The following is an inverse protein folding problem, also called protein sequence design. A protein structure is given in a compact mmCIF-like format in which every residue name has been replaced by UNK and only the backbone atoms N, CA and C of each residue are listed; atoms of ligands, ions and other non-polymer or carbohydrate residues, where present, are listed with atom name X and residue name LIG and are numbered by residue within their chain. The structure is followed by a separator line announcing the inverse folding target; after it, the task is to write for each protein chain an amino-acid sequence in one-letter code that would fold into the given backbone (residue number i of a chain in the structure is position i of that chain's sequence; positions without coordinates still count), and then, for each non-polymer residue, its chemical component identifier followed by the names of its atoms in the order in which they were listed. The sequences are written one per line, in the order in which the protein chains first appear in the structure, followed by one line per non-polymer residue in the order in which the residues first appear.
data_IF_695940628131
#
_entry.id   IF_695940628131
#
_cell.length_a   1.000
_cell.length_b   1.000
_cell.length_c   1.000
_cell.angle_alpha   90.00
_cell.angle_beta   90.00
_cell.angle_gamma   90.00
#
_symmetry.space_group_name_H-M   'P 1'
#
loop_
_entity.id
_entity.type
_entity.pdbx_description
1 polymer ?
#
# COMPACT_ATOMS: atom_id res chain seq x y z
N UNK A 1 22.02 -19.30 -0.24
CA UNK A 1 21.09 -19.99 -0.36
C UNK A 1 20.37 -19.78 -1.20
N UNK A 2 19.79 -20.51 -2.06
CA UNK A 2 18.88 -19.98 -3.22
C UNK A 2 17.51 -19.29 -2.40
N UNK A 3 17.25 -18.11 -2.16
CA UNK A 3 16.20 -17.26 -1.77
C UNK A 3 14.63 -18.10 -2.33
N UNK A 4 14.04 -18.37 -1.40
CA UNK A 4 12.67 -18.33 -1.26
C UNK A 4 11.58 -17.50 -1.49
N UNK A 5 11.04 -17.25 -2.64
CA UNK A 5 10.45 -16.26 -2.91
C UNK A 5 8.47 -16.70 -2.90
N UNK A 6 7.79 -15.88 -2.16
CA UNK A 6 6.20 -16.25 -2.43
C UNK A 6 5.43 -14.73 -2.98
N UNK A 7 4.44 -15.08 -3.82
CA UNK A 7 4.35 -13.67 -4.58
C UNK A 7 2.49 -13.70 -3.95
N UNK A 8 2.06 -12.85 -3.94
CA UNK A 8 0.62 -12.28 -4.16
C UNK A 8 0.08 -11.67 -4.86
N UNK A 9 -0.60 -12.26 -6.07
CA UNK A 9 -1.04 -11.72 -7.05
C UNK A 9 -2.86 -11.65 -7.51
N UNK A 10 -3.61 -11.03 -7.76
CA UNK A 10 -5.20 -10.99 -7.67
C UNK A 10 -5.59 -11.66 -8.58
N UNK A 11 -6.90 -11.93 -8.94
CA UNK A 11 -7.68 -12.98 -10.04
C UNK A 11 -7.47 -12.16 -11.33
N UNK A 12 -6.93 -11.25 -11.76
CA UNK A 12 -6.46 -10.73 -13.10
C UNK A 12 -5.36 -10.72 -13.47
N UNK A 13 -4.23 -10.22 -12.63
CA UNK A 13 -2.80 -10.92 -13.23
C UNK A 13 -2.61 -12.18 -13.21
N UNK A 14 -3.56 -12.96 -12.39
CA UNK A 14 -3.42 -14.19 -12.65
C UNK A 14 -3.97 -14.85 -13.43
N UNK A 15 -4.98 -14.07 -14.17
CA UNK A 15 -5.73 -15.01 -15.74
C UNK A 15 -6.55 -15.66 -15.16
N UNK A 16 -6.91 -15.52 -13.47
CA UNK A 16 -8.47 -16.04 -13.98
C UNK A 16 -9.54 -15.41 -14.45
N UNK A 17 -9.83 -14.01 -14.43
CA UNK A 17 -10.85 -13.16 -15.11
C UNK A 17 -10.54 -12.15 -14.51
N UNK A 18 -11.60 -10.87 -15.20
CA UNK A 18 -11.91 -9.50 -14.29
C UNK A 18 -12.37 -9.70 -13.50
N UNK A 19 -13.52 -8.57 -13.56
CA UNK A 19 -14.66 -8.62 -13.09
C UNK A 19 -15.88 -9.87 -12.44
N UNK A 20 -15.51 -10.72 -13.11
CA UNK A 20 -16.48 -11.72 -13.21
C UNK A 20 -16.10 -12.89 -11.93
N UNK A 21 -14.72 -12.94 -12.06
CA UNK A 21 -13.54 -13.65 -10.87
C UNK A 21 -13.41 -12.45 -9.53
N UNK A 22 -13.62 -11.54 -9.04
CA UNK A 22 -13.40 -10.81 -8.42
C UNK A 22 -13.79 -11.36 -7.10
N UNK A 23 -14.72 -12.25 -6.94
CA UNK A 23 -15.40 -12.74 -5.53
C UNK A 23 -14.70 -13.84 -5.33
N UNK A 24 -13.24 -14.21 -5.94
CA UNK A 24 -12.55 -15.42 -5.69
C UNK A 24 -12.25 -15.46 -4.83
N UNK A 25 -12.46 -16.72 -3.65
CA UNK A 25 -11.53 -17.00 -1.99
C UNK A 25 -10.45 -17.12 -2.71
N UNK A 26 -9.06 -16.96 -1.50
CA UNK A 26 -8.23 -17.23 -1.81
C UNK A 26 -7.74 -18.75 -1.76
N UNK A 27 -6.64 -18.46 -2.92
CA UNK A 27 -5.72 -20.15 -3.58
C UNK A 27 -4.48 -19.86 -3.48
N UNK A 28 -3.88 -21.30 -3.72
CA UNK A 28 -2.30 -21.05 -4.07
C UNK A 28 -2.66 -22.14 -5.10
N UNK A 29 -1.11 -21.43 -5.90
CA UNK A 29 -0.44 -22.07 -7.43
C UNK A 29 0.86 -21.93 -6.56
N UNK A 30 1.67 -23.45 -6.91
CA UNK A 30 3.11 -23.81 -6.56
C UNK A 30 3.57 -23.63 -8.00
N UNK A 31 3.40 -22.95 -8.43
CA UNK A 31 4.63 -21.75 -8.96
C UNK A 31 4.31 -20.69 -9.55
N UNK A 32 5.21 -19.99 -10.30
CA UNK A 32 5.21 -18.35 -10.78
C UNK A 32 3.81 -18.39 -11.77
N UNK A 33 2.82 -17.80 -11.51
CA UNK A 33 1.64 -17.27 -11.86
C UNK A 33 1.71 -15.38 -12.08
N UNK A 34 1.82 -15.20 -13.45
CA UNK A 34 1.46 -13.90 -13.91
C UNK A 34 2.73 -13.09 -13.97
N UNK A 35 2.42 -12.38 -13.14
CA UNK A 35 3.81 -10.97 -12.49
C UNK A 35 4.70 -11.48 -11.88
N UNK A 36 4.63 -12.82 -10.97
CA UNK A 36 4.91 -13.66 -10.34
C UNK A 36 6.35 -14.32 -11.17
N UNK A 37 6.13 -14.46 -12.72
CA UNK A 37 7.04 -15.37 -13.59
C UNK A 37 8.30 -14.30 -13.88
N UNK A 38 7.70 -13.05 -14.00
CA UNK A 38 8.88 -12.19 -14.25
C UNK A 38 9.79 -12.11 -12.91
N UNK A 39 9.19 -11.92 -11.82
CA UNK A 39 9.84 -12.16 -10.54
C UNK A 39 10.62 -13.10 -10.73
N UNK A 40 10.67 -13.83 -11.02
CA UNK A 40 11.16 -15.47 -10.61
C UNK A 40 12.30 -15.45 -12.02
N UNK A 41 12.03 -14.46 -13.12
CA UNK A 41 13.34 -14.55 -13.85
C UNK A 41 14.36 -13.23 -13.67
N UNK A 42 14.11 -12.90 -12.79
CA UNK A 42 14.49 -11.40 -12.66
C UNK A 42 15.48 -11.81 -11.24
N UNK A 43 14.49 -13.03 -10.76
CA UNK A 43 15.72 -13.82 -9.22
C UNK A 43 17.00 -14.32 -9.92
N UNK A 44 16.44 -14.86 -10.98
CA UNK A 44 17.38 -15.23 -11.76
C UNK A 44 18.35 -16.74 -10.93
N UNK A 45 19.80 -16.85 -10.82
CA UNK A 45 20.42 -17.63 -10.00
C UNK A 45 20.53 -17.27 -8.38
N UNK A 46 19.75 -16.25 -8.07
CA UNK A 46 19.76 -16.06 -6.79
C UNK A 46 18.77 -16.62 -5.76
N UNK A 47 17.46 -17.20 -6.31
CA UNK A 47 16.11 -17.54 -5.97
C UNK A 47 15.34 -17.62 -6.97
N UNK A 48 13.79 -18.87 -6.17
CA UNK A 48 13.31 -19.04 -6.85
C UNK A 48 11.78 -18.66 -6.41
N UNK A 49 10.17 -18.48 -7.34
CA UNK A 49 9.11 -18.56 -7.01
C UNK A 49 8.83 -19.81 -6.58
N UNK A 50 8.66 -19.95 -4.83
CA UNK A 50 7.97 -21.62 -4.66
C UNK A 50 6.62 -21.47 -4.94
N UNK A 51 5.87 -20.51 -4.87
CA UNK A 51 4.48 -20.22 -5.28
C UNK A 51 4.03 -18.89 -5.18
N UNK A 52 2.20 -18.69 -5.71
CA UNK A 52 1.98 -17.42 -5.85
C UNK A 52 0.28 -17.88 -5.29
N UNK A 53 0.06 -16.90 -4.26
CA UNK A 53 -1.19 -17.12 -3.47
C UNK A 53 -2.05 -15.78 -4.54
N UNK A 54 -3.54 -16.70 -4.84
CA UNK A 54 -4.10 -15.99 -5.39
C UNK A 54 -5.06 -15.33 -4.64
N UNK A 55 -5.76 -14.26 -4.93
CA UNK A 55 -7.25 -14.07 -4.33
C UNK A 55 -7.93 -12.89 -5.20
N UNK A 56 -8.90 -12.79 -5.49
CA UNK A 56 -9.84 -11.71 -6.05
C UNK A 56 -10.13 -10.69 -5.52
N UNK A 57 -10.14 -9.46 -5.61
CA UNK A 57 -10.22 -8.19 -5.22
C UNK A 57 -11.46 -7.65 -4.60
N UNK A 58 -12.70 -7.90 -4.86
CA UNK A 58 -13.84 -8.20 -4.13
C UNK A 58 -13.94 -9.02 -3.00
N UNK A 59 -13.41 -10.19 -2.93
CA UNK A 59 -13.07 -10.70 -2.07
C UNK A 59 -12.30 -10.28 -0.70
N UNK A 60 -11.66 -10.12 -1.08
CA UNK A 60 -10.27 -9.76 -0.17
C UNK A 60 -10.88 -8.63 0.70
N UNK A 61 -11.65 -7.82 -0.32
CA UNK A 61 -11.90 -6.25 0.13
C UNK A 61 -13.31 -6.25 1.20
N UNK A 62 -14.17 -7.40 0.97
CA UNK A 62 -15.55 -7.70 1.29
C UNK A 62 -15.11 -8.21 2.92
N UNK A 63 -13.96 -9.65 2.66
CA UNK A 63 -13.65 -10.50 3.81
C UNK A 63 -12.16 -10.59 4.43
N UNK A 64 -11.64 -9.26 4.57
CA UNK A 64 -10.09 -9.23 5.08
C UNK A 64 -9.55 -9.72 5.96
N UNK A 65 -10.10 -9.67 6.99
CA UNK A 65 -9.76 -10.82 7.99
C UNK A 65 -9.44 -12.27 7.65
N UNK A 66 -10.92 -12.94 7.12
CA UNK A 66 -10.64 -14.14 6.86
C UNK A 66 -9.61 -14.63 5.50
N UNK A 67 -9.59 -13.76 5.01
CA UNK A 67 -8.81 -13.53 3.71
C UNK A 67 -7.25 -13.41 3.39
N UNK A 68 -7.08 -12.32 4.85
CA UNK A 68 -5.78 -12.36 5.44
C UNK A 68 -5.31 -13.68 5.54
N UNK A 69 -6.12 -14.01 6.80
CA UNK A 69 -5.59 -15.13 7.70
C UNK A 69 -5.39 -16.33 7.04
N UNK A 70 -6.11 -16.97 5.92
CA UNK A 70 -6.01 -17.75 4.89
C UNK A 70 -4.75 -17.52 3.72
N UNK A 71 -4.52 -16.41 3.51
CA UNK A 71 -3.20 -16.63 2.76
C UNK A 71 -2.21 -16.53 3.55
N UNK A 72 -2.15 -15.85 5.01
CA UNK A 72 -1.17 -16.28 5.76
C UNK A 72 -0.85 -17.73 6.21
N UNK A 73 -1.30 -18.60 6.05
CA UNK A 73 -1.73 -20.04 6.26
C UNK A 73 -0.96 -20.78 4.98
N UNK A 74 -1.21 -20.36 3.81
CA UNK A 74 -0.57 -20.43 2.71
C UNK A 74 1.02 -20.14 2.95
N UNK A 75 1.11 -18.86 2.67
CA UNK A 75 2.38 -18.18 2.93
C UNK A 75 3.84 -18.66 3.61
N UNK A 76 2.82 -19.24 5.24
CA UNK A 76 3.54 -20.15 5.97
C UNK A 76 3.85 -21.17 5.70
N UNK A 77 3.23 -22.02 5.28
CA UNK A 77 3.19 -23.58 4.67
C UNK A 77 4.40 -23.51 3.25
N UNK A 78 4.95 -22.32 2.60
CA UNK A 78 5.98 -22.36 2.25
C UNK A 78 7.05 -22.09 2.31
N UNK A 79 6.91 -21.32 4.08
CA UNK A 79 8.21 -20.83 4.54
C UNK A 79 9.52 -19.41 3.02
N UNK A 80 8.50 -18.72 3.17
CA UNK A 80 9.11 -17.74 2.19
C UNK A 80 10.68 -16.95 3.06
N UNK A 81 11.77 -16.69 2.23
CA UNK A 81 12.51 -15.74 2.60
C UNK A 81 12.62 -14.32 2.38
N UNK A 82 11.34 -13.91 1.27
CA UNK A 82 10.70 -13.18 0.79
C UNK A 82 9.80 -13.08 0.17
N UNK A 83 8.88 -11.82 0.27
CA UNK A 83 7.31 -11.99 0.13
C UNK A 83 7.27 -10.97 -0.95
N UNK A 84 6.35 -10.51 -1.76
CA UNK A 84 5.97 -9.70 -2.91
C UNK A 84 4.44 -9.73 -3.32
N UNK A 85 3.93 -8.69 -3.31
CA UNK A 85 2.70 -8.40 -3.58
C UNK A 85 2.72 -7.37 -4.43
N UNK A 86 1.72 -7.45 -5.33
CA UNK A 86 1.52 -6.90 -6.99
C UNK A 86 2.71 -6.93 -7.98
N UNK A 87 2.95 -5.81 -8.51
CA UNK A 87 2.56 -4.63 -8.52
C UNK A 87 0.80 -4.14 -9.01
N UNK A 88 0.50 -3.14 -7.67
CA UNK A 88 -1.15 -2.92 -8.08
C UNK A 88 -1.25 -2.00 -8.48
N UNK A 89 -0.15 -1.03 -9.55
CA UNK A 89 -0.36 0.32 -10.09
C UNK A 89 -1.52 1.08 -9.62
N UNK A 90 -2.27 1.58 -9.93
CA UNK A 90 -3.41 2.54 -9.81
C UNK A 90 -4.52 2.08 -9.40
N UNK A 91 -4.47 0.75 -9.37
CA UNK A 91 -5.69 -0.44 -9.17
C UNK A 91 -6.14 -0.08 -7.17
N UNK A 92 -7.36 0.28 -7.20
CA UNK A 92 -7.75 0.80 -5.48
C UNK A 92 -7.70 -0.61 -4.87
N UNK A 93 -8.87 -1.27 -5.08
CA UNK A 93 -9.05 -2.88 -4.25
C UNK A 93 -7.87 -3.25 -4.15
N UNK A 94 -7.40 -3.57 -4.84
CA UNK A 94 -6.25 -4.77 -5.14
C UNK A 94 -4.78 -4.16 -4.25
N UNK A 95 -4.14 -2.60 -4.52
CA UNK A 95 -3.38 -2.40 -3.94
C UNK A 95 -3.85 -1.89 -2.43
N UNK A 96 -4.89 -2.14 -2.27
CA UNK A 96 -5.30 -2.32 -0.59
C UNK A 96 -5.24 -3.73 -0.10
N UNK A 97 -5.42 -4.69 -0.77
CA UNK A 97 -5.07 -6.09 -0.70
C UNK A 97 -3.62 -6.19 -0.41
N UNK A 98 -3.07 -5.78 -1.54
CA UNK A 98 -1.45 -5.70 -1.48
C UNK A 98 -0.57 -5.28 -0.13
N UNK A 99 -0.99 -3.99 0.19
CA UNK A 99 -1.19 -3.56 1.11
C UNK A 99 -0.82 -4.44 2.61
N UNK A 100 -2.58 -4.77 2.63
CA UNK A 100 -2.15 -5.54 3.80
C UNK A 100 -1.88 -6.68 4.11
N UNK A 101 -1.89 -7.22 3.33
CA UNK A 101 -1.03 -8.81 3.38
C UNK A 101 0.46 -8.92 3.37
N UNK A 102 1.15 -7.80 2.76
CA UNK A 102 2.68 -7.66 2.78
C UNK A 102 2.39 -6.94 4.05
N UNK A 103 1.89 -5.79 4.49
CA UNK A 103 2.17 -5.84 6.75
C UNK A 103 1.91 -6.85 7.19
N UNK A 104 0.53 -8.00 7.14
CA UNK A 104 0.43 -8.64 7.87
C UNK A 104 1.50 -9.62 8.03
N UNK A 105 2.44 -9.92 6.40
CA UNK A 105 3.60 -11.22 6.17
C UNK A 105 4.57 -10.62 6.87
N UNK A 106 4.86 -9.05 6.94
CA UNK A 106 6.28 -8.93 7.39
C UNK A 106 5.69 -8.43 9.25
N UNK A 107 4.56 -8.36 9.70
CA UNK A 107 4.16 -8.26 10.97
C UNK A 107 4.28 -9.78 11.99
N UNK A 108 3.96 -10.77 11.57
CA UNK A 108 3.47 -11.52 11.44
C UNK A 108 4.62 -13.06 11.41
N UNK A 109 5.57 -12.92 10.08
CA UNK A 109 6.42 -13.81 10.15
C UNK A 109 8.10 -13.32 10.18
N UNK A 110 8.17 -12.04 9.94
CA UNK A 110 9.31 -10.94 10.49
C UNK A 110 9.82 -11.17 9.25
N UNK A 111 9.27 -11.88 8.01
CA UNK A 111 9.96 -11.51 6.55
C UNK A 111 10.42 -10.29 6.01
N UNK A 112 11.11 -9.84 5.03
CA UNK A 112 10.65 -9.02 4.08
C UNK A 112 9.80 -8.91 3.48
N UNK A 113 9.16 -7.95 3.29
CA UNK A 113 8.07 -7.84 2.33
C UNK A 113 7.52 -6.22 1.43
N UNK A 114 7.81 -6.26 -0.17
CA UNK A 114 7.62 -5.69 -0.80
C UNK A 114 6.55 -5.71 -2.00
N UNK A 115 5.64 -4.64 -2.12
CA UNK A 115 4.89 -4.16 -3.22
C UNK A 115 4.74 -3.12 -4.29
N UNK A 116 4.66 -2.95 -4.53
CA UNK A 116 4.75 -1.83 -5.88
C UNK A 116 3.23 -0.76 -6.21
N UNK A 117 2.91 0.25 -5.78
CA UNK A 117 1.38 1.20 -6.13
C UNK A 117 2.13 2.12 -6.70
N UNK A 118 1.05 3.02 -7.36
CA UNK A 118 1.30 4.46 -7.94
C UNK A 118 0.65 5.60 -6.84
N UNK A 119 1.22 6.53 -6.89
CA UNK A 119 1.34 7.37 -5.57
C UNK A 119 -0.34 7.91 -4.94
N UNK A 120 -1.35 7.58 -6.23
CA UNK A 120 -2.51 7.98 -6.03
C UNK A 120 -3.49 6.48 -5.65
N UNK A 121 -2.87 5.43 -5.29
CA UNK A 121 -3.30 3.96 -5.25
C UNK A 121 -3.34 4.51 -3.71
N UNK A 122 -4.63 4.28 -3.00
CA UNK A 122 -5.40 3.95 -1.61
C UNK A 122 -4.66 3.22 -0.30
N UNK A 123 -3.81 2.04 -1.03
CA UNK A 123 -3.09 1.28 -0.17
C UNK A 123 -1.64 1.95 -0.04
N UNK A 124 -1.23 2.64 -0.83
CA UNK A 124 0.44 3.12 -0.66
C UNK A 124 0.05 4.37 0.34
N UNK A 125 -1.21 5.10 0.99
CA UNK A 125 -1.31 5.79 2.02
C UNK A 125 -1.29 5.17 3.22
N UNK A 126 -2.24 4.24 3.18
CA UNK A 126 -2.52 3.27 4.19
C UNK A 126 -1.49 2.39 4.56
N UNK A 127 -0.68 1.96 3.88
CA UNK A 127 0.52 0.68 4.09
C UNK A 127 1.84 1.19 4.17
N UNK A 128 2.12 2.35 3.58
CA UNK A 128 3.31 2.99 3.70
C UNK A 128 4.68 2.97 4.82
N UNK A 129 3.92 3.22 5.73
CA UNK A 129 3.99 2.98 7.38
C UNK A 129 4.35 1.55 7.66
N UNK A 130 4.22 0.50 7.10
CA UNK A 130 3.87 -0.59 7.35
C UNK A 130 4.56 -1.33 6.57
N UNK A 131 4.90 -1.49 5.48
CA UNK A 131 5.26 -2.48 4.37
C UNK A 131 6.39 -1.24 3.23
N UNK A 132 7.19 -1.90 2.76
CA UNK A 132 8.24 -1.35 1.79
C UNK A 132 7.10 -1.67 0.11
N UNK A 133 7.05 0.01 -0.10
CA UNK A 133 5.74 0.27 -1.62
C UNK A 133 7.19 1.08 -2.31
N UNK A 134 7.64 0.18 -3.48
CA UNK A 134 7.83 0.80 -4.73
C UNK A 134 6.99 1.65 -5.52
N UNK A 135 7.54 2.93 -6.33
CA UNK A 135 6.63 3.64 -6.73
C UNK A 135 6.42 3.37 -8.18
N UNK A 136 5.10 3.01 -8.30
CA UNK A 136 4.98 2.54 -10.33
C UNK A 136 4.22 3.42 -10.85
N UNK A 137 4.56 2.82 -12.00
CA UNK A 137 3.62 3.79 -13.12
C UNK A 137 1.78 3.31 -12.73
N UNK A 138 0.98 4.64 -13.50
CA UNK A 138 -0.27 4.27 -12.84
C UNK A 138 -1.14 3.38 -13.72
N UNK A 139 -0.03 2.31 -14.37
CA UNK A 139 -0.75 1.16 -15.21
C UNK A 139 0.35 0.33 -15.61
N UNK A 140 -0.26 -1.38 -15.87
CA UNK A 140 0.42 -2.11 -16.42
C UNK A 140 1.51 -1.78 -17.42
N UNK A 141 1.52 -0.75 -17.81
CA UNK A 141 2.66 -0.14 -19.07
C UNK A 141 4.24 0.10 -18.40
N UNK A 142 3.68 0.01 -17.26
CA UNK A 142 5.15 0.27 -16.23
C UNK A 142 5.41 -1.17 -15.89
N UNK A 143 5.16 -2.41 -16.05
CA UNK A 143 5.26 -3.77 -15.20
C UNK A 143 6.92 -3.93 -14.80
N UNK A 144 7.33 -3.96 -16.15
CA UNK A 144 8.73 -4.19 -16.21
C UNK A 144 9.80 -3.61 -14.85
N UNK A 145 9.73 -2.19 -15.17
CA UNK A 145 10.53 -1.33 -14.20
C UNK A 145 9.92 -1.33 -12.82
N UNK A 146 8.84 -1.73 -12.43
CA UNK A 146 8.31 -1.91 -11.06
C UNK A 146 8.74 -3.25 -10.63
N UNK A 147 8.76 -4.11 -11.02
CA UNK A 147 9.77 -5.53 -11.20
C UNK A 147 10.43 -5.49 -10.73
N UNK A 148 11.60 -4.98 -11.45
CA UNK A 148 12.65 -4.60 -11.47
C UNK A 148 13.56 -4.02 -10.41
N UNK A 149 12.47 -3.15 -9.76
CA UNK A 149 12.81 -2.02 -8.67
C UNK A 149 12.24 -2.81 -7.32
N UNK A 150 11.11 -3.73 -7.41
CA UNK A 150 10.72 -4.58 -6.67
C UNK A 150 11.79 -5.35 -6.26
N UNK A 151 12.28 -6.08 -7.39
CA UNK A 151 13.35 -7.14 -7.13
C UNK A 151 15.04 -7.15 -6.29
N UNK A 152 15.28 -5.55 -7.16
CA UNK A 152 16.71 -5.21 -5.92
C UNK A 152 16.19 -4.83 -4.70
N UNK A 153 14.83 -4.09 -4.44
CA UNK A 153 14.75 -4.02 -2.76
C UNK A 153 14.68 -4.90 -2.46
N UNK A 154 14.01 -5.87 -3.04
CA UNK A 154 13.83 -7.53 -1.87
C UNK A 154 15.17 -8.10 -1.55
N UNK A 155 16.01 -8.38 -2.55
CA UNK A 155 16.78 -8.56 -2.58
C UNK A 155 18.12 -7.92 -1.54
N UNK A 156 18.45 -6.41 -1.79
CA UNK A 156 18.49 -5.58 -0.23
C UNK A 156 18.14 -5.84 1.12
N UNK A 157 16.81 -6.03 0.94
CA UNK A 157 16.15 -6.34 2.22
C UNK A 157 16.75 -7.42 3.26
N UNK A 158 16.59 -8.90 2.17
CA UNK A 158 17.16 -10.01 2.47
C UNK A 158 18.47 -10.25 2.92
N UNK A 159 19.60 -9.64 2.38
CA UNK A 159 20.85 -9.68 2.56
C UNK A 159 21.18 -8.28 3.57
N UNK A 160 19.98 -7.93 4.38
CA UNK A 160 21.07 -6.78 5.11
C UNK A 160 21.30 -5.84 4.76
N UNK A 161 21.28 -5.39 3.75
CA UNK A 161 22.14 -4.30 2.89
C UNK A 161 21.52 -3.30 3.40
N UNK A 162 22.56 -1.85 3.99
CA UNK A 162 22.06 -0.40 4.25
C UNK A 162 21.18 0.13 3.26
N UNK A 163 20.04 0.62 3.27
CA UNK A 163 18.89 1.32 2.55
C UNK A 163 19.52 2.62 2.16
N UNK A 164 19.70 3.35 0.90
CA UNK A 164 19.37 4.75 1.26
C UNK A 164 18.46 5.57 1.07
N UNK A 165 18.19 6.50 1.15
CA UNK A 165 17.21 7.36 1.56
C UNK A 165 16.42 6.75 -0.23
N UNK A 166 15.17 6.81 0.43
CA UNK A 166 13.39 6.10 0.01
C UNK A 166 13.48 6.61 -1.75
N UNK A 167 13.85 7.94 -1.76
CA UNK A 167 13.52 8.26 -3.01
C UNK A 167 14.46 8.21 -4.19
N UNK A 168 15.78 7.83 -3.16
CA UNK A 168 17.22 7.05 -4.36
C UNK A 168 16.81 5.54 -4.75
N UNK A 169 16.31 4.78 -3.42
CA UNK A 169 15.62 3.48 -3.75
C UNK A 169 14.53 3.09 -4.15
N UNK A 170 13.65 4.76 -4.55
CA UNK A 170 12.92 4.07 -5.28
C UNK A 170 11.66 3.29 -4.68
N UNK A 171 11.34 3.70 -3.25
CA UNK A 171 10.47 3.70 -2.62
C UNK A 171 9.41 4.67 -2.06
N UNK A 172 8.35 4.54 -1.17
CA UNK A 172 7.64 5.79 -0.73
C UNK A 172 8.41 5.59 0.82
N UNK A 173 8.55 7.09 1.50
CA UNK A 173 9.34 6.97 2.45
C UNK A 173 8.38 6.35 3.69
N UNK A 174 8.68 5.61 4.55
CA UNK A 174 8.26 5.26 5.93
C UNK A 174 7.74 6.01 6.86
N UNK A 175 8.26 7.48 6.70
CA UNK A 175 7.91 8.19 8.09
C UNK A 175 8.77 7.72 9.03
N UNK A 176 9.94 6.89 8.73
CA UNK A 176 11.04 6.51 9.44
C UNK A 176 12.19 7.35 9.40
N UNK A 177 12.53 7.79 10.55
CA UNK A 177 14.04 8.54 10.57
C UNK A 177 15.07 7.91 11.39
N UNK A 178 16.15 7.98 10.49
CA UNK A 178 17.81 7.37 11.08
C UNK A 178 18.51 8.32 11.19
N UNK A 179 19.45 8.51 11.87
CA UNK A 179 20.08 9.59 12.48
C UNK A 179 21.69 9.47 11.68
N UNK A 180 21.67 9.87 10.88
CA UNK A 180 23.54 9.45 10.09
C UNK A 180 24.45 10.78 9.94
N UNK A 181 25.63 10.62 9.62
CA UNK A 181 26.55 12.08 9.43
C UNK A 181 26.27 12.36 8.00
N UNK A 182 26.13 13.44 7.91
CA UNK A 182 26.42 14.32 7.11
C UNK A 182 28.24 15.21 5.90
N UNK A 183 28.43 15.00 5.61
CA UNK A 183 29.33 15.89 5.40
C UNK A 183 29.91 17.55 5.55
N UNK A 184 28.54 17.66 5.32
CA UNK A 184 28.46 19.27 5.55
C UNK A 184 27.65 19.33 7.15
N UNK A 185 27.58 20.05 7.43
CA UNK A 185 26.61 20.78 8.65
C UNK A 185 25.40 21.06 8.60
N UNK A 186 24.51 21.18 9.68
CA UNK A 186 23.02 21.71 9.18
C UNK A 186 22.63 23.14 9.37
N UNK A 187 23.69 23.87 9.43
CA UNK A 187 23.81 25.30 8.83
C UNK A 187 24.15 25.81 7.78
N UNK A 188 25.23 25.06 7.14
CA UNK A 188 25.54 25.49 5.86
C UNK A 188 24.55 24.64 4.92
N UNK A 189 23.71 23.69 5.26
CA UNK A 189 22.94 22.92 4.06
C UNK A 189 21.55 23.82 4.37
N UNK A 190 20.94 24.58 5.10
CA UNK A 190 19.95 24.93 5.53
C UNK A 190 20.23 26.43 4.68
N UNK A 191 21.56 26.90 4.86
CA UNK A 191 22.14 28.52 3.98
C UNK A 191 21.86 28.04 2.56
N UNK A 192 22.74 26.63 2.23
CA UNK A 192 22.52 26.79 0.90
C UNK A 192 21.02 26.45 0.13
N UNK A 193 20.08 25.97 0.76
CA UNK A 193 18.85 25.65 0.50
C UNK A 193 18.25 26.92 0.69
N UNK A 194 18.56 27.61 1.11
CA UNK A 194 17.71 29.22 1.58
C UNK A 194 18.39 30.20 0.18
N UNK A 195 19.58 30.15 0.12
CA UNK A 195 20.12 30.83 -1.30
C UNK A 195 19.46 30.12 -2.69
N UNK A 196 19.57 28.65 -2.30
CA UNK A 196 19.15 28.51 -3.82
C UNK A 196 17.53 28.57 -3.86
N UNK A 197 16.59 28.88 -2.77
CA UNK A 197 15.05 28.89 -3.21
C UNK A 197 14.90 30.23 -3.27
N UNK A 198 15.91 31.35 -2.84
CA UNK A 198 15.40 33.29 -3.15
C UNK A 198 15.83 33.17 -4.45
N UNK A 199 17.12 32.15 -5.03
CA UNK A 199 17.12 32.32 -6.20
C UNK A 199 16.47 31.49 -6.87
N UNK A 200 15.34 30.96 -6.73
CA UNK A 200 14.49 30.05 -7.89
C UNK A 200 15.11 29.10 -8.26
N UNK A 201 16.08 28.74 -7.70
CA UNK A 201 16.82 27.29 -8.12
C UNK A 201 16.13 26.05 -7.67
N UNK A 202 16.60 24.85 -8.00
CA UNK A 202 15.92 23.61 -7.33
C UNK A 202 16.58 23.39 -5.99
N UNK A 203 15.58 23.44 -5.10
CA UNK A 203 15.86 22.97 -4.33
C UNK A 203 14.89 22.17 -2.98
N UNK A 204 15.63 20.76 -1.91
CA UNK A 204 14.84 20.23 -1.76
C UNK A 204 15.05 20.24 -0.43
N UNK A 205 13.48 20.08 0.45
CA UNK A 205 13.31 20.25 2.28
C UNK A 205 13.65 19.01 2.24
N UNK A 206 14.94 19.36 3.81
CA UNK A 206 15.38 18.16 4.57
C UNK A 206 14.22 17.85 5.49
N UNK A 207 12.90 18.43 5.99
CA UNK A 207 11.99 18.39 6.53
C UNK A 207 10.80 18.37 5.72
N UNK A 208 9.93 17.74 5.30
CA UNK A 208 9.02 17.86 4.36
C UNK A 208 7.79 18.16 5.81
N UNK A 209 6.74 19.41 5.45
CA UNK A 209 6.03 20.13 6.50
C UNK A 209 4.72 18.76 5.81
N UNK A 210 3.62 18.81 6.67
CA UNK A 210 2.57 18.15 6.36
C UNK A 210 2.04 19.14 5.21
N UNK A 211 1.78 18.47 3.93
CA UNK A 211 0.54 19.09 3.13
C UNK A 211 -0.57 18.63 3.59
N UNK A 212 -1.25 20.18 3.68
CA UNK A 212 -2.74 20.56 3.54
C UNK A 212 -3.05 20.76 2.21
N UNK A 213 -3.78 19.40 2.05
CA UNK A 213 -4.90 19.29 0.38
C UNK A 213 -5.87 20.48 0.85
N UNK A 214 -6.08 21.28 0.35
CA UNK A 214 -7.24 22.31 0.14
C UNK A 214 -8.10 21.75 -1.42
N UNK A 215 -9.53 20.92 -0.87
CA UNK A 215 -10.27 20.23 -1.38
C UNK A 215 -11.06 21.74 -2.02
N UNK A 216 -11.02 21.88 -3.48
CA UNK A 216 -12.31 22.54 -3.95
C UNK A 216 -13.63 22.21 -3.69
N UNK A 217 -14.86 23.03 -2.92
CA UNK A 217 -15.96 21.98 -3.27
C UNK A 217 -16.94 22.10 -4.01
N UNK A 218 -17.67 21.04 -4.11
CA UNK A 218 -18.31 20.49 -5.10
C UNK A 218 -19.37 21.37 -5.54
N UNK A 219 -19.75 21.54 -7.09
CA UNK A 219 -20.47 22.53 -7.54
C UNK A 219 -21.75 22.28 -6.88
N UNK A 220 -22.47 23.42 -6.70
CA UNK A 220 -23.88 23.33 -5.94
C UNK A 220 -24.75 22.70 -6.44
N UNK A 221 -25.52 21.73 -5.51
CA UNK A 221 -26.98 20.93 -5.94
C UNK A 221 -28.04 21.68 -6.34
N UNK A 222 -28.57 21.38 -7.95
CA UNK A 222 -29.60 22.96 -8.69
C UNK A 222 -30.51 22.38 -7.75
N UNK A 223 -31.32 21.05 -7.70
CA UNK A 223 -32.76 20.62 -7.35
C UNK A 223 -32.34 19.84 -5.93
N UNK A 224 -32.51 20.16 -4.75
CA UNK A 224 -32.69 19.69 -3.60
C UNK A 224 -33.81 18.48 -3.37
N UNK A 225 -34.78 18.84 -3.82
CA UNK A 225 -36.29 18.17 -4.04
C UNK A 225 -35.55 16.48 -4.01
N UNK A 226 -35.00 16.40 -5.04
CA UNK A 226 -34.98 15.24 -5.97
C UNK A 226 -33.42 14.66 -5.06
N UNK A 227 -32.86 14.95 -4.49
CA UNK A 227 -31.45 14.52 -3.67
C UNK A 227 -31.58 13.86 -2.44
N UNK A 228 -31.18 12.99 -2.65
CA UNK A 228 -31.01 12.33 -1.42
C UNK A 228 -29.40 12.77 -0.93
N UNK A 229 -29.38 13.23 0.86
CA UNK A 229 -28.18 14.11 0.94
C UNK A 229 -28.29 13.05 2.41
N UNK A 230 -26.97 12.26 2.52
CA UNK A 230 -26.27 11.74 3.54
C UNK A 230 -24.94 12.75 3.84
N UNK A 231 -25.18 12.66 5.18
CA UNK A 231 -23.91 13.26 6.04
C UNK A 231 -22.88 12.30 6.31
N UNK A 232 -21.55 12.21 5.66
CA UNK A 232 -20.44 11.42 6.50
C UNK A 232 -19.62 12.28 7.06
N UNK A 233 -19.39 11.83 7.79
CA UNK A 233 -18.44 12.17 8.95
C UNK A 233 -17.34 10.80 9.66
N UNK A 234 -15.66 11.16 9.48
CA UNK A 234 -15.22 10.18 10.26
C UNK A 234 -14.60 11.17 11.90
N UNK A 235 -15.21 12.15 12.37
CA UNK A 235 -14.96 12.45 13.56
C UNK A 235 -15.59 12.34 14.77
N UNK A 236 -16.31 11.14 14.74
CA UNK A 236 -16.30 10.34 16.10
C UNK A 236 -17.82 10.74 16.44
N UNK A 237 -18.50 11.75 16.18
CA UNK A 237 -20.04 11.68 16.20
C UNK A 237 -21.27 10.97 16.33
N UNK A 238 -21.19 10.57 17.67
CA UNK A 238 -22.37 9.55 17.73
C UNK A 238 -23.87 9.89 18.27
N UNK A 239 -24.69 9.24 18.47
CA UNK A 239 -25.72 9.67 18.86
C UNK A 239 -25.95 9.69 20.61
N UNK A 240 -26.21 10.41 21.32
CA UNK A 240 -26.32 10.59 22.84
C UNK A 240 -26.15 9.32 23.62
N UNK A 241 -24.55 9.60 24.48
CA UNK A 241 -25.21 7.95 24.59
C UNK A 241 -24.66 6.44 24.23
N UNK A 242 -23.86 7.01 22.82
CA UNK A 242 -23.34 6.11 21.94
C UNK A 242 -23.86 4.74 21.98
N UNK A 243 -25.30 4.33 21.47
CA UNK A 243 -25.84 3.29 21.77
C UNK A 243 -25.28 2.17 20.64
N UNK A 244 -24.40 2.41 19.93
CA UNK A 244 -23.70 1.19 18.98
C UNK A 244 -22.42 1.23 19.72
N UNK A 245 -21.67 1.50 20.75
CA UNK A 245 -20.48 1.58 21.72
C UNK A 245 -19.56 1.36 20.95
N UNK A 246 -19.60 2.37 19.74
CA UNK A 246 -18.18 3.00 18.80
C UNK A 246 -17.22 3.39 19.76
N UNK A 247 -15.81 3.10 19.19
CA UNK A 247 -14.72 3.44 19.54
C UNK A 247 -14.37 4.58 19.86
N UNK A 248 -14.32 5.59 20.29
CA UNK A 248 -13.49 6.88 20.83
C UNK A 248 -12.53 7.19 19.72
N UNK A 249 -11.78 6.20 19.63
CA UNK A 249 -10.30 6.36 18.82
C UNK A 249 -10.11 5.16 17.46
N UNK A 250 -9.64 5.20 16.66
CA UNK A 250 -9.79 3.76 15.24
C UNK A 250 -10.65 2.89 15.67
N UNK A 251 -11.94 3.61 15.49
CA UNK A 251 -13.26 2.60 15.43
C UNK A 251 -12.89 1.73 13.83
N UNK A 252 -13.27 0.78 14.08
CA UNK A 252 -13.45 0.08 13.06
C UNK A 252 -14.83 0.08 12.29
N UNK A 253 -15.96 0.03 13.12
CA UNK A 253 -16.76 0.09 12.87
C UNK A 253 -17.92 1.42 12.84
N UNK A 254 -18.73 1.63 11.54
CA UNK A 254 -18.90 3.17 11.61
C UNK A 254 -21.13 2.66 11.65
N UNK A 255 -21.53 3.72 12.66
CA UNK A 255 -23.46 3.74 12.32
C UNK A 255 -23.56 4.61 11.27
N UNK A 256 -24.78 4.00 10.83
CA UNK A 256 -26.12 4.66 10.13
C UNK A 256 -27.06 5.11 10.60
N UNK A 257 -27.19 6.33 10.93
CA UNK A 257 -28.61 6.84 11.95
C UNK A 257 -29.31 7.63 10.40
N UNK A 258 -30.83 7.33 11.01
CA UNK A 258 -31.61 8.34 10.23
C UNK A 258 -31.65 9.81 10.77
N UNK A 259 -31.79 10.79 9.81
CA UNK A 259 -31.81 12.16 10.81
C UNK A 259 -32.75 13.26 10.10
N UNK A 260 -33.44 12.36 9.28
CA UNK A 260 -34.40 12.92 8.34
C UNK A 260 -35.33 14.00 9.67
N UNK A 261 -35.59 13.73 10.65
CA UNK A 261 -36.52 14.10 11.73
C UNK A 261 -35.85 15.12 12.61
N UNK A 262 -34.37 15.23 12.42
CA UNK A 262 -33.89 16.00 13.45
C UNK A 262 -33.99 17.66 12.54
N UNK A 263 -34.62 18.82 13.00
CA UNK A 263 -34.97 20.02 12.48
C UNK A 263 -33.62 21.00 13.49
N UNK A 264 -32.98 20.50 14.00
CA UNK A 264 -31.80 21.25 15.34
C UNK A 264 -30.55 20.59 15.13
N UNK A 265 -29.85 20.86 14.20
CA UNK A 265 -28.62 20.42 13.45
C UNK A 265 -27.61 21.06 13.42
#
# INVERSE_FOLDING_TARGET
MALKVVCYINQFFAGLGGEDAAHTGPCIERKAVGPAMQIDNLLGGDGQVAGTVICGDSYYGEHIEEAREKCLEYIREMSPDLFFAGPAFNAGRYGVACGDIAAAVAQKLGIPCVTGMYSENPGAELYRSKTFIVKTADSARGMKQALEKMVELGKKLVSNEPLRPADEEGYFHRGIRKNYFHERNGAQRAVDMLLRKISEEDYRTEYEMPVFKRIKPAEPVKDLSKATVALVTSGGIVPRGNPDRIRVSSAETYGKYDISGIEDL
#
